data_IF_596436927096
#
_entry.id   IF_596436927096
#
_cell.length_a   1.000
_cell.length_b   1.000
_cell.length_c   1.000
_cell.angle_alpha   90.00
_cell.angle_beta   90.00
_cell.angle_gamma   90.00
#
_symmetry.space_group_name_H-M   'P 1'
#
loop_
_entity.id
_entity.type
_entity.pdbx_description
1 polymer ?
#
# COMPACT_ATOMS: atom_id res chain seq x y z
N UNK A 1 -3.58 -21.94 -13.66
CA UNK A 1 -3.05 -20.74 -13.23
C UNK A 1 -3.53 -19.41 -12.42
N UNK A 2 -4.46 -19.26 -12.90
CA UNK A 2 -4.80 -18.19 -12.00
C UNK A 2 -5.18 -18.41 -10.80
N UNK A 3 -5.93 -19.88 -11.01
CA UNK A 3 -5.94 -20.71 -9.82
C UNK A 3 -5.28 -20.62 -8.65
N UNK A 4 -3.71 -20.73 -8.86
CA UNK A 4 -3.05 -20.58 -8.00
C UNK A 4 -2.33 -19.27 -7.86
N UNK A 5 -2.33 -18.80 -8.38
CA UNK A 5 -2.42 -17.25 -7.96
C UNK A 5 -3.55 -16.77 -7.31
N UNK A 6 -4.70 -17.22 -7.40
CA UNK A 6 -5.56 -16.89 -6.13
C UNK A 6 -5.60 -17.03 -4.38
N UNK A 7 -4.94 -18.85 -4.72
CA UNK A 7 -4.77 -18.86 -3.48
C UNK A 7 -3.73 -19.11 -3.42
N UNK A 8 -2.42 -18.30 -3.45
CA UNK A 8 -1.58 -17.57 -3.08
C UNK A 8 -1.78 -16.30 -1.99
N UNK A 9 -2.78 -15.35 -3.15
CA UNK A 9 -3.36 -14.30 -2.70
C UNK A 9 -3.81 -14.01 -0.83
N UNK A 10 -4.93 -15.80 -1.20
CA UNK A 10 -5.48 -15.05 0.04
C UNK A 10 -4.33 -16.14 1.48
N UNK A 11 -3.55 -17.04 0.82
CA UNK A 11 -3.15 -16.90 2.33
C UNK A 11 -2.03 -15.78 2.70
N UNK A 12 -1.49 -14.88 1.77
CA UNK A 12 -1.17 -13.62 1.75
C UNK A 12 -2.03 -12.60 2.99
N UNK A 13 -3.14 -12.83 2.17
CA UNK A 13 -4.34 -11.79 3.18
C UNK A 13 -4.72 -12.18 4.23
N UNK A 14 -4.09 -13.52 4.87
CA UNK A 14 -4.26 -13.15 6.84
C UNK A 14 -3.04 -12.31 6.79
N UNK A 15 -2.23 -11.95 6.24
CA UNK A 15 -1.35 -10.75 6.90
C UNK A 15 -1.26 -9.57 6.09
N UNK A 16 -2.11 -9.02 5.02
CA UNK A 16 -2.61 -8.21 4.91
C UNK A 16 -3.50 -7.82 4.36
N UNK A 17 -5.04 -8.33 4.93
CA UNK A 17 -5.94 -7.83 4.68
C UNK A 17 -6.14 -6.27 4.66
N UNK A 18 -5.54 -5.57 5.31
CA UNK A 18 -6.16 -4.41 5.76
C UNK A 18 -5.78 -3.75 3.82
N UNK A 19 -5.10 -3.96 3.29
CA UNK A 19 -4.54 -3.54 1.95
C UNK A 19 -5.12 -3.92 1.03
N UNK A 20 -5.78 -4.78 1.13
CA UNK A 20 -6.54 -6.13 0.35
C UNK A 20 -7.49 -5.56 -1.04
N UNK A 21 -8.23 -4.16 -0.87
CA UNK A 21 -8.92 -3.39 -1.92
C UNK A 21 -8.85 -2.07 -1.94
N UNK A 22 -7.73 -1.73 -1.60
CA UNK A 22 -6.80 -0.72 -1.99
C UNK A 22 -6.22 -0.85 -3.30
N UNK A 23 -5.97 0.20 -4.26
CA UNK A 23 -4.97 0.45 -5.37
C UNK A 23 -3.39 0.20 -5.27
N UNK A 24 -2.97 -0.44 -6.00
CA UNK A 24 -1.38 -0.83 -5.53
C UNK A 24 -0.30 -0.26 -6.66
N UNK A 25 0.32 0.60 -6.26
CA UNK A 25 1.48 1.15 -7.41
C UNK A 25 2.57 0.71 -7.06
N UNK A 26 3.40 0.45 -8.15
CA UNK A 26 4.79 0.15 -8.39
C UNK A 26 5.40 1.11 -8.59
N UNK A 27 6.57 1.76 -7.95
CA UNK A 27 7.36 2.46 -8.51
C UNK A 27 8.79 2.50 -8.06
N UNK A 28 9.56 3.13 -8.65
CA UNK A 28 11.24 3.54 -8.31
C UNK A 28 11.72 5.06 -7.70
N UNK A 29 12.47 4.57 -7.03
CA UNK A 29 12.91 5.52 -6.15
C UNK A 29 13.79 6.58 -6.88
N UNK A 30 14.43 6.05 -8.57
CA UNK A 30 15.29 6.53 -9.28
C UNK A 30 16.47 8.03 -8.19
N UNK A 31 16.25 8.89 -7.90
CA UNK A 31 17.20 9.56 -7.48
C UNK A 31 16.62 10.17 -6.27
N UNK A 32 15.28 9.76 -5.70
CA UNK A 32 14.90 10.54 -4.77
C UNK A 32 14.47 9.20 -3.49
N UNK A 33 14.75 9.72 -2.12
CA UNK A 33 14.04 9.06 -0.99
C UNK A 33 12.99 8.55 -1.47
N UNK A 34 12.49 6.99 -1.14
CA UNK A 34 11.36 6.22 -1.36
C UNK A 34 10.00 7.27 -1.36
N UNK A 35 9.84 8.20 0.29
CA UNK A 35 8.95 8.29 0.27
C UNK A 35 8.24 10.02 -0.42
N UNK A 36 9.81 10.61 -0.93
CA UNK A 36 9.67 11.11 -2.02
C UNK A 36 9.01 10.90 -3.29
N UNK A 37 9.81 9.93 -3.73
CA UNK A 37 9.25 9.19 -4.93
C UNK A 37 7.62 8.86 -4.78
N UNK A 38 6.89 8.33 -3.63
CA UNK A 38 5.92 8.64 -3.65
C UNK A 38 4.88 9.32 -3.75
N UNK A 39 5.49 10.52 -3.08
CA UNK A 39 4.62 11.90 -3.36
C UNK A 39 4.49 12.39 -4.52
N UNK A 40 5.67 12.67 -4.91
CA UNK A 40 5.68 12.94 -6.92
C UNK A 40 5.28 12.26 -7.71
N UNK A 41 4.68 10.80 -7.77
CA UNK A 41 4.09 10.01 -7.82
C UNK A 41 3.06 9.99 -7.82
N UNK A 42 2.28 10.57 -6.88
CA UNK A 42 1.11 10.78 -6.50
C UNK A 42 0.79 12.25 -7.36
N UNK A 43 1.27 13.07 -6.84
CA UNK A 43 1.24 14.88 -7.62
C UNK A 43 1.27 14.71 -9.12
N UNK A 44 2.04 13.86 -10.00
CA UNK A 44 2.18 13.55 -11.50
C UNK A 44 1.30 13.18 -11.85
N UNK A 45 0.08 12.01 -11.25
CA UNK A 45 -0.31 10.98 -11.71
C UNK A 45 -1.89 12.03 -11.37
N UNK A 46 -2.05 12.66 -10.17
CA UNK A 46 -3.29 13.14 -9.61
C UNK A 46 -4.14 11.95 -8.81
N UNK A 47 -3.44 10.87 -8.34
CA UNK A 47 -3.98 10.06 -7.52
C UNK A 47 -4.84 10.20 -6.27
N UNK A 48 -5.88 9.54 -6.14
CA UNK A 48 -6.51 9.47 -5.00
C UNK A 48 -6.14 9.11 -3.99
N UNK A 49 -6.60 8.87 -2.85
CA UNK A 49 -6.42 8.33 -1.65
C UNK A 49 -7.97 7.32 -1.50
N UNK A 50 -7.67 6.55 -0.96
CA UNK A 50 -6.23 5.41 -0.19
C UNK A 50 -5.77 5.07 -1.75
N UNK A 51 -4.21 4.42 -1.27
CA UNK A 51 -3.72 4.15 -1.96
C UNK A 51 -2.75 3.35 -1.63
N UNK A 52 -1.61 2.15 -2.35
CA UNK A 52 -0.73 1.78 -1.49
C UNK A 52 0.56 2.62 -2.54
N UNK A 53 1.48 1.95 -1.82
CA UNK A 53 3.16 2.47 -3.47
C UNK A 53 3.58 1.37 -2.39
N UNK A 54 4.43 0.69 -3.51
CA UNK A 54 5.45 -0.34 -3.43
C UNK A 54 6.55 0.72 -4.27
N UNK A 55 7.77 1.37 -2.72
CA UNK A 55 9.03 1.83 -4.37
C UNK A 55 9.81 1.08 -3.82
N UNK A 56 10.50 0.84 -4.47
CA UNK A 56 11.83 -0.18 -4.92
C UNK A 56 12.86 0.61 -4.74
N UNK A 57 13.70 0.32 -4.27
CA UNK A 57 14.91 1.39 -3.90
C UNK A 57 16.10 0.56 -4.19
N UNK A 58 15.83 -0.89 -4.91
CA UNK A 58 17.15 -1.73 -5.58
C UNK A 58 16.45 -2.70 -5.63
N UNK A 59 17.59 -3.92 -5.94
CA UNK A 59 16.80 -5.16 -6.23
C UNK A 59 16.02 -6.32 -5.29
N UNK A 60 16.78 -5.60 -4.27
CA UNK A 60 16.24 -6.37 -2.78
C UNK A 60 15.59 -5.65 -1.91
N UNK A 61 15.29 -4.38 -2.32
CA UNK A 61 14.49 -3.30 -1.32
C UNK A 61 13.67 -2.98 -1.63
N UNK A 62 12.55 -3.03 -0.95
CA UNK A 62 10.99 -2.31 -1.47
C UNK A 62 10.87 -1.67 -0.42
N UNK A 63 10.38 -0.69 -0.34
CA UNK A 63 9.64 -0.01 0.76
C UNK A 63 8.03 0.54 0.35
N UNK A 64 7.13 -0.11 1.53
CA UNK A 64 5.45 -0.02 0.93
C UNK A 64 5.14 1.32 2.27
N UNK A 65 4.91 1.68 1.52
CA UNK A 65 3.34 3.06 1.67
C UNK A 65 2.25 3.23 1.97
N UNK A 66 1.42 3.66 2.83
CA UNK A 66 -0.17 4.06 2.49
C UNK A 66 -0.08 5.65 2.44
N UNK A 67 -1.03 5.64 1.73
CA UNK A 67 -1.93 6.80 1.21
C UNK A 67 -3.14 7.20 2.09
N UNK A 68 -3.75 7.99 2.57
CA UNK A 68 -4.68 7.72 3.09
C UNK A 68 -4.86 9.08 3.61
N UNK A 69 -6.26 9.13 4.65
CA UNK A 69 -6.72 10.33 5.12
C UNK A 69 -5.84 11.14 6.47
N UNK A 70 -5.11 10.63 6.46
CA UNK A 70 -3.96 11.39 7.05
C UNK A 70 -2.70 11.51 6.74
N UNK A 71 -2.64 11.26 5.45
CA UNK A 71 -1.54 11.41 4.92
C UNK A 71 -0.82 9.81 4.46
N UNK A 72 0.13 10.30 3.94
CA UNK A 72 1.34 9.04 3.36
C UNK A 72 2.14 8.36 4.50
N UNK A 73 2.06 7.43 5.21
CA UNK A 73 2.70 6.71 5.90
C UNK A 73 3.21 5.16 6.00
N UNK A 74 4.24 4.82 6.63
CA UNK A 74 4.75 3.43 5.69
C UNK A 74 3.56 2.63 6.13
N UNK A 75 3.74 1.09 5.40
CA UNK A 75 2.36 0.44 5.46
C UNK A 75 2.16 -0.39 6.50
N UNK A 76 3.21 -0.49 7.43
CA UNK A 76 3.10 -1.42 8.63
C UNK A 76 2.89 -0.49 9.38
N UNK A 77 2.75 1.33 9.39
CA UNK A 77 2.37 2.25 10.04
C UNK A 77 0.57 1.85 10.45
N UNK A 78 0.27 2.38 9.29
CA UNK A 78 -0.79 2.35 8.91
C UNK A 78 -1.70 1.21 9.22
N UNK A 79 -1.02 0.00 8.78
CA UNK A 79 -1.50 -1.46 9.54
C UNK A 79 -1.84 -1.41 10.56
N UNK A 80 -1.14 -1.17 11.46
CA UNK A 80 -0.71 -1.14 13.41
C UNK A 80 -1.87 -0.06 14.13
N UNK A 81 -1.91 1.15 12.89
CA UNK A 81 -2.63 1.89 13.45
C UNK A 81 -4.21 1.86 12.66
N UNK A 82 -4.46 1.07 12.48
CA UNK A 82 -5.82 1.65 11.03
C UNK A 82 -6.50 1.98 11.31
N UNK A 83 -6.70 1.92 12.91
CA UNK A 83 -8.09 2.98 13.65
C UNK A 83 -8.01 4.74 12.85
N UNK A 84 -7.01 5.28 12.88
CA UNK A 84 -6.43 6.25 12.43
C UNK A 84 -6.85 6.69 11.10
N UNK A 85 -7.00 5.13 10.35
CA UNK A 85 -7.26 5.37 8.62
C UNK A 85 -8.39 5.09 8.27
N UNK A 86 -9.65 5.58 8.44
CA UNK A 86 -10.76 4.97 8.12
C UNK A 86 -11.28 4.54 7.00
N UNK A 87 -10.47 4.31 5.84
CA UNK A 87 -10.93 3.50 4.47
C UNK A 87 -9.80 2.02 5.13
N UNK A 88 -8.79 2.06 5.74
CA UNK A 88 -8.22 1.09 6.26
C UNK A 88 -9.04 0.10 7.07
N UNK A 89 -9.57 0.99 8.30
CA UNK A 89 -10.56 0.25 9.13
C UNK A 89 -12.27 -0.81 8.45
N UNK A 90 -12.20 -0.07 7.63
CA UNK A 90 -13.37 -0.15 6.90
C UNK A 90 -13.13 -1.37 5.91
N UNK A 91 -12.01 -1.26 5.59
CA UNK A 91 -11.36 -3.15 4.64
C UNK A 91 -11.42 -4.09 5.67
N UNK A 92 -10.97 -3.77 6.88
CA UNK A 92 -10.84 -4.44 7.97
C UNK A 92 -11.40 -5.63 8.39
N UNK A 93 -12.84 -4.48 8.93
CA UNK A 93 -14.14 -5.03 9.43
C UNK A 93 -15.15 -5.45 7.93
N UNK A 94 -14.74 -4.77 6.86
CA UNK A 94 -15.84 -5.51 5.80
C UNK A 94 -15.24 -7.19 5.54
N UNK A 95 -13.68 -7.57 6.11
CA UNK A 95 -12.62 -8.75 5.79
C UNK A 95 -13.57 -9.67 7.15
N UNK A 96 -13.62 -9.12 7.80
CA UNK A 96 -13.72 -9.66 9.07
C UNK A 96 -15.21 -10.42 9.33
#
# INVERSE_FOLDING_TARGET
MSKKRKRISRRRLAGQRVMAHVPIYHIETGKHKPVTAARRFIAENALSAPSVFNVRRNEHTTDRFFWGEKGLFSAQYAEENHFLFPSLKVVVEGIG
#
